data_IF_800884434923
#
_entry.id   IF_800884434923
#
_cell.length_a   1.000
_cell.length_b   1.000
_cell.length_c   1.000
_cell.angle_alpha   90.00
_cell.angle_beta   90.00
_cell.angle_gamma   90.00
#
_symmetry.space_group_name_H-M   'P 1'
#
loop_
_entity.id
_entity.type
_entity.pdbx_description
1 polymer ?
#
# COMPACT_ATOMS: atom_id res chain seq x y z
N UNK A 1 77.52 -80.79 27.75
CA UNK A 1 76.32 -82.16 27.23
C UNK A 1 76.84 -83.06 27.23
N UNK A 2 78.54 -83.11 26.52
CA UNK A 2 79.00 -84.61 26.27
C UNK A 2 79.48 -85.33 28.00
N UNK A 3 80.08 -84.75 28.87
CA UNK A 3 80.02 -84.88 29.83
C UNK A 3 79.00 -85.82 30.83
N UNK A 4 77.67 -85.06 30.53
CA UNK A 4 76.61 -85.37 31.18
C UNK A 4 75.96 -86.77 30.75
N UNK A 5 76.58 -86.62 29.36
CA UNK A 5 76.01 -87.98 28.65
C UNK A 5 76.84 -89.20 28.95
N UNK A 6 78.48 -89.19 29.04
CA UNK A 6 78.99 -90.32 29.11
C UNK A 6 78.76 -90.46 30.86
N UNK A 7 78.30 -89.58 31.74
CA UNK A 7 77.91 -90.22 33.10
C UNK A 7 76.41 -91.07 32.98
N UNK A 8 75.64 -90.22 32.16
CA UNK A 8 74.02 -90.66 32.43
C UNK A 8 74.34 -91.91 31.85
N UNK A 9 75.46 -92.52 30.44
CA UNK A 9 75.41 -93.89 30.22
C UNK A 9 76.06 -95.08 31.19
N UNK A 10 77.11 -94.12 31.70
CA UNK A 10 77.66 -95.34 32.38
C UNK A 10 76.78 -95.94 33.44
N UNK A 11 75.68 -94.74 34.27
CA UNK A 11 74.85 -94.90 35.22
C UNK A 11 73.84 -95.76 34.65
N UNK A 12 73.16 -95.66 33.52
CA UNK A 12 72.02 -96.76 33.18
C UNK A 12 72.19 -97.59 32.21
N UNK A 13 72.93 -97.77 31.66
CA UNK A 13 73.51 -99.44 30.40
C UNK A 13 74.69 -100.09 31.19
N UNK A 14 75.78 -99.08 31.75
CA UNK A 14 76.93 -99.79 32.54
C UNK A 14 76.60 -100.63 34.03
N UNK A 15 76.03 -99.75 34.69
CA UNK A 15 76.02 -100.04 36.11
C UNK A 15 74.62 -100.62 36.09
N UNK A 16 73.55 -100.23 35.91
CA UNK A 16 72.29 -100.50 35.98
C UNK A 16 71.65 -101.54 34.77
N UNK A 17 72.29 -101.85 33.73
CA UNK A 17 72.60 -102.88 33.16
C UNK A 17 73.44 -103.95 33.07
N UNK A 18 74.51 -104.40 34.06
CA UNK A 18 75.06 -105.49 34.38
C UNK A 18 74.30 -106.60 34.76
N UNK A 19 74.68 -107.72 34.14
CA UNK A 19 73.56 -109.07 33.90
C UNK A 19 75.49 -110.11 34.86
N UNK A 20 75.20 -110.02 36.40
CA UNK A 20 76.05 -110.56 37.29
C UNK A 20 76.73 -111.84 36.98
N UNK A 21 75.31 -112.98 36.18
CA UNK A 21 75.87 -114.31 35.91
C UNK A 21 75.85 -114.43 34.40
N UNK A 22 75.99 -113.27 33.40
CA UNK A 22 75.96 -113.61 32.72
C UNK A 22 77.74 -112.61 32.12
N UNK A 23 78.24 -111.74 33.14
CA UNK A 23 79.27 -110.75 32.93
C UNK A 23 79.24 -110.09 32.02
N UNK A 24 78.36 -109.80 31.53
CA UNK A 24 77.78 -108.65 29.99
C UNK A 24 76.58 -107.87 30.22
N UNK A 25 76.77 -107.01 29.63
CA UNK A 25 75.46 -105.61 29.84
C UNK A 25 74.58 -106.28 28.94
N UNK A 26 73.33 -106.35 29.54
CA UNK A 26 71.93 -106.54 28.41
C UNK A 26 72.03 -105.91 27.25
N UNK A 27 71.93 -106.61 26.21
CA UNK A 27 71.81 -105.39 25.06
C UNK A 27 70.95 -104.70 25.11
N UNK A 28 68.98 -105.02 25.61
CA UNK A 28 68.17 -104.18 25.72
C UNK A 28 68.57 -103.11 26.54
N UNK A 29 69.27 -102.58 27.65
CA UNK A 29 69.67 -101.77 27.86
C UNK A 29 70.08 -100.28 27.07
N UNK A 30 71.44 -101.37 26.38
CA UNK A 30 71.99 -100.46 25.78
C UNK A 30 71.16 -99.90 24.35
N UNK A 31 70.49 -100.87 24.18
CA UNK A 31 69.56 -100.61 22.55
C UNK A 31 68.29 -99.14 23.50
N UNK A 32 67.93 -99.68 24.40
CA UNK A 32 66.87 -98.63 24.85
C UNK A 32 67.47 -97.14 24.94
N UNK A 33 68.81 -96.91 25.87
CA UNK A 33 69.55 -96.00 25.83
C UNK A 33 69.85 -95.29 24.35
N UNK A 34 70.24 -96.29 23.33
CA UNK A 34 70.71 -95.49 22.01
C UNK A 34 69.16 -94.98 21.81
N UNK A 35 68.32 -95.50 21.30
CA UNK A 35 66.89 -95.46 20.83
C UNK A 35 66.22 -93.77 21.05
N UNK A 36 66.32 -93.72 23.20
CA UNK A 36 66.35 -92.23 23.43
C UNK A 36 67.10 -91.17 23.09
N UNK A 37 68.68 -91.50 22.77
CA UNK A 37 69.74 -90.45 22.20
C UNK A 37 69.18 -90.04 21.10
N UNK A 38 68.88 -91.38 20.39
CA UNK A 38 68.17 -90.74 18.95
C UNK A 38 67.17 -90.16 18.52
N UNK A 39 66.44 -90.22 19.62
CA UNK A 39 65.14 -89.63 19.82
C UNK A 39 65.19 -88.20 20.05
N UNK A 40 65.85 -87.63 21.32
CA UNK A 40 66.31 -86.41 21.42
C UNK A 40 66.89 -85.86 20.46
N UNK A 41 68.27 -86.45 19.71
CA UNK A 41 68.66 -86.10 19.04
C UNK A 41 68.08 -85.49 17.43
N UNK A 42 66.76 -86.42 16.70
CA UNK A 42 65.94 -85.86 16.26
C UNK A 42 64.65 -85.20 16.42
N UNK A 43 64.64 -84.67 18.24
CA UNK A 43 64.21 -83.49 18.42
C UNK A 43 64.33 -82.40 18.10
N UNK A 44 65.89 -82.26 18.31
CA UNK A 44 66.80 -81.16 18.00
C UNK A 44 66.57 -80.92 16.88
N UNK A 45 66.53 -81.81 15.73
CA UNK A 45 67.09 -81.16 14.24
C UNK A 45 65.56 -81.18 13.65
N UNK A 46 64.45 -81.62 14.21
CA UNK A 46 63.13 -81.51 13.98
C UNK A 46 62.84 -79.77 14.33
N UNK A 47 63.64 -79.38 15.51
CA UNK A 47 62.97 -77.77 15.76
C UNK A 47 63.87 -77.21 15.24
N UNK A 48 65.49 -77.32 14.88
CA UNK A 48 66.34 -76.72 14.17
C UNK A 48 65.62 -76.47 12.85
N UNK A 49 65.25 -77.62 12.32
CA UNK A 49 63.99 -77.24 10.79
C UNK A 49 62.90 -76.37 11.06
N UNK A 50 62.54 -76.85 11.57
CA UNK A 50 61.58 -75.84 12.04
C UNK A 50 62.00 -74.31 11.94
N UNK A 51 62.20 -74.21 12.70
CA UNK A 51 63.11 -72.83 13.05
C UNK A 51 64.03 -71.82 11.60
N UNK A 52 64.59 -72.89 10.70
CA UNK A 52 64.97 -72.25 9.73
C UNK A 52 64.03 -72.47 8.21
N UNK A 53 63.14 -73.21 8.64
CA UNK A 53 61.76 -72.73 7.82
C UNK A 53 61.21 -71.42 8.14
N UNK A 54 60.77 -71.15 9.40
CA UNK A 54 60.60 -70.10 9.81
C UNK A 54 61.19 -68.66 9.37
N UNK A 55 62.34 -68.70 9.35
CA UNK A 55 63.65 -67.73 9.39
C UNK A 55 63.55 -67.44 7.57
N UNK A 56 63.45 -68.95 6.81
CA UNK A 56 63.04 -68.68 5.56
C UNK A 56 62.23 -67.91 4.89
N UNK A 57 60.92 -68.20 5.62
CA UNK A 57 59.52 -67.34 5.30
C UNK A 57 59.76 -65.79 5.55
N UNK A 58 60.00 -65.40 6.86
CA UNK A 58 60.71 -63.87 7.44
C UNK A 58 61.56 -63.56 6.55
N UNK A 59 62.11 -63.70 5.87
CA UNK A 59 63.77 -63.05 4.75
C UNK A 59 62.71 -63.15 3.40
N UNK A 60 61.50 -64.35 3.37
CA UNK A 60 61.37 -63.64 1.76
C UNK A 60 60.27 -62.33 2.12
N UNK A 61 59.27 -62.41 3.32
CA UNK A 61 58.37 -61.34 3.69
C UNK A 61 59.57 -60.76 3.72
N UNK A 62 60.06 -59.66 4.45
CA UNK A 62 61.13 -58.96 4.21
C UNK A 62 61.70 -58.69 2.93
N UNK A 63 62.14 -59.38 1.63
CA UNK A 63 62.70 -59.32 0.58
C UNK A 63 61.64 -58.69 -0.02
N UNK A 64 60.19 -59.15 0.12
CA UNK A 64 59.32 -58.77 -0.59
C UNK A 64 58.34 -57.12 -0.31
N UNK A 65 58.39 -56.57 0.84
CA UNK A 65 57.97 -55.80 1.43
C UNK A 65 59.38 -54.53 0.63
N UNK A 66 60.69 -55.36 1.34
CA UNK A 66 61.72 -54.31 0.49
C UNK A 66 61.35 -53.99 -1.30
N UNK A 67 61.14 -55.23 -2.00
CA UNK A 67 60.82 -54.71 -3.57
C UNK A 67 59.87 -53.44 -3.26
N UNK A 68 58.85 -53.88 -3.09
CA UNK A 68 57.69 -52.89 -2.97
C UNK A 68 57.88 -51.68 -2.90
N UNK A 69 58.88 -51.50 -1.67
CA UNK A 69 59.11 -50.17 -0.90
C UNK A 69 59.77 -49.54 -2.11
N UNK A 70 60.88 -49.90 -2.61
CA UNK A 70 61.39 -49.70 -3.90
C UNK A 70 60.97 -49.54 -5.35
N UNK A 71 59.52 -50.18 -5.47
CA UNK A 71 58.78 -49.59 -6.78
C UNK A 71 58.10 -48.71 -6.32
N UNK A 72 57.74 -48.40 -5.06
CA UNK A 72 57.03 -47.12 -4.88
C UNK A 72 58.09 -45.66 -4.79
N UNK A 73 59.43 -46.19 -4.48
CA UNK A 73 59.88 -45.22 -4.61
C UNK A 73 60.80 -44.67 -5.90
N UNK A 74 60.42 -45.40 -6.82
CA UNK A 74 60.73 -45.37 -8.46
C UNK A 74 59.46 -44.94 -8.43
N UNK A 75 57.77 -44.67 -8.19
CA UNK A 75 56.79 -44.13 -9.25
C UNK A 75 57.14 -42.64 -8.63
N UNK A 76 57.68 -42.31 -7.81
CA UNK A 76 57.73 -40.75 -6.91
C UNK A 76 58.85 -40.31 -6.95
N UNK A 77 59.08 -39.57 -7.79
CA UNK A 77 60.57 -38.58 -8.14
C UNK A 77 59.88 -37.60 -7.56
N UNK A 78 61.49 -36.72 -7.26
CA UNK A 78 61.50 -35.90 -6.11
C UNK A 78 60.47 -34.47 -6.78
N UNK A 79 60.84 -34.53 -8.75
CA UNK A 79 60.16 -33.74 -9.70
C UNK A 79 59.05 -33.77 -9.75
N UNK A 80 58.40 -34.75 -9.18
CA UNK A 80 56.90 -34.72 -9.06
C UNK A 80 56.00 -33.81 -8.03
N UNK A 81 57.14 -34.11 -6.78
CA UNK A 81 57.25 -33.18 -5.82
C UNK A 81 56.98 -31.64 -5.90
N UNK A 82 58.10 -31.08 -6.62
CA UNK A 82 58.46 -30.18 -7.29
C UNK A 82 57.70 -29.57 -8.24
N UNK A 83 56.78 -30.16 -9.12
CA UNK A 83 56.03 -29.84 -9.84
C UNK A 83 54.42 -29.79 -9.20
N UNK A 84 54.21 -30.30 -7.92
CA UNK A 84 53.43 -30.45 -7.57
C UNK A 84 53.09 -29.14 -6.72
N UNK A 85 54.41 -28.44 -5.76
CA UNK A 85 54.55 -27.53 -5.68
C UNK A 85 54.55 -25.79 -6.79
N UNK A 86 54.86 -26.52 -7.48
CA UNK A 86 54.82 -25.29 -8.39
C UNK A 86 53.82 -25.23 -9.18
N UNK A 87 52.87 -25.94 -9.34
CA UNK A 87 51.47 -26.47 -9.69
C UNK A 87 50.30 -25.86 -8.30
N UNK A 88 50.57 -25.61 -7.31
CA UNK A 88 49.77 -25.12 -6.08
C UNK A 88 50.30 -23.30 -5.87
N UNK A 89 51.64 -23.29 -6.27
CA UNK A 89 51.91 -21.90 -6.17
C UNK A 89 50.56 -20.89 -7.16
N UNK A 90 51.32 -21.48 -8.29
CA UNK A 90 50.25 -20.90 -9.50
C UNK A 90 48.53 -20.94 -9.52
N UNK A 91 48.26 -22.15 -8.95
CA UNK A 91 46.71 -22.08 -8.32
C UNK A 91 46.72 -20.68 -7.36
N UNK A 92 47.54 -20.71 -6.25
CA UNK A 92 47.22 -19.94 -5.30
C UNK A 92 47.16 -18.58 -5.44
N UNK A 93 48.35 -18.07 -6.61
CA UNK A 93 48.34 -16.95 -7.44
C UNK A 93 47.02 -16.21 -8.15
N UNK A 94 46.60 -17.30 -8.85
CA UNK A 94 45.44 -17.32 -9.58
C UNK A 94 44.24 -16.83 -8.90
N UNK A 95 44.06 -17.55 -7.65
CA UNK A 95 43.15 -17.38 -6.56
C UNK A 95 43.08 -16.04 -6.27
N UNK A 96 44.35 -15.70 -5.38
CA UNK A 96 44.64 -14.29 -5.67
C UNK A 96 44.09 -13.11 -6.28
N UNK A 97 44.43 -13.04 -7.42
CA UNK A 97 44.11 -12.21 -8.84
C UNK A 97 43.13 -12.15 -8.53
N UNK A 98 41.70 -13.64 -8.43
CA UNK A 98 40.44 -13.27 -8.61
C UNK A 98 39.79 -13.02 -7.53
N UNK A 99 40.57 -12.84 -6.49
CA UNK A 99 40.31 -12.33 -5.18
C UNK A 99 40.02 -10.98 -4.93
N UNK A 100 41.44 -10.44 -5.88
CA UNK A 100 41.35 -8.94 -6.21
C UNK A 100 40.56 -8.77 -6.80
N UNK A 101 39.94 -9.28 -8.19
CA UNK A 101 39.01 -9.04 -9.05
C UNK A 101 37.57 -8.64 -8.63
N UNK A 102 36.74 -9.75 -7.13
CA UNK A 102 35.99 -9.83 -6.80
C UNK A 102 35.51 -8.62 -5.58
N UNK A 103 36.88 -7.98 -4.64
CA UNK A 103 36.74 -6.93 -4.11
C UNK A 103 36.87 -5.88 -5.29
N UNK A 104 37.46 -5.40 -6.14
CA UNK A 104 37.28 -4.44 -6.89
C UNK A 104 35.85 -4.41 -7.50
N UNK A 105 34.96 -5.26 -8.28
CA UNK A 105 34.02 -5.47 -8.23
C UNK A 105 32.94 -5.26 -6.90
N UNK A 106 33.14 -5.80 -6.18
CA UNK A 106 32.37 -5.32 -5.01
C UNK A 106 32.38 -3.90 -4.49
N UNK A 107 33.15 -3.19 -4.31
CA UNK A 107 33.70 -1.47 -4.62
C UNK A 107 32.72 -1.19 -5.36
N UNK A 108 33.05 -1.09 -6.86
CA UNK A 108 31.92 -1.09 -7.81
C UNK A 108 30.62 -1.00 -7.68
N UNK A 109 30.38 -2.10 -7.34
CA UNK A 109 28.64 -2.30 -6.86
C UNK A 109 28.31 -1.38 -5.51
N UNK A 110 29.07 -1.58 -4.82
CA UNK A 110 28.88 -1.23 -3.66
C UNK A 110 28.72 0.90 -4.22
N UNK A 111 29.41 1.61 -4.75
CA UNK A 111 29.30 2.82 -5.25
C UNK A 111 28.28 2.84 -6.45
N UNK A 112 28.07 2.01 -7.29
CA UNK A 112 27.08 2.28 -7.75
C UNK A 112 25.23 1.79 -7.16
N UNK A 113 25.40 1.10 -6.44
CA UNK A 113 24.32 0.90 -5.01
C UNK A 113 23.64 2.24 -4.63
N UNK A 114 25.12 2.91 -4.30
CA UNK A 114 25.47 4.35 -3.22
C UNK A 114 24.58 5.40 -4.53
N UNK A 115 25.23 5.25 -5.52
CA UNK A 115 24.71 6.05 -6.72
C UNK A 115 22.93 6.19 -7.01
N UNK A 116 22.47 5.01 -7.08
CA UNK A 116 21.11 4.31 -7.08
C UNK A 116 20.34 5.04 -6.05
N UNK A 117 20.83 4.51 -4.54
CA UNK A 117 20.15 5.48 -3.77
C UNK A 117 19.87 6.44 -3.36
N UNK A 118 21.04 7.82 -3.88
CA UNK A 118 21.10 8.89 -3.93
C UNK A 118 19.93 9.16 -5.21
N UNK A 119 20.35 8.76 -5.99
CA UNK A 119 18.96 9.08 -7.29
C UNK A 119 17.83 8.95 -6.90
N UNK A 120 17.19 7.77 -6.29
CA UNK A 120 16.05 7.23 -5.78
C UNK A 120 15.56 8.42 -5.19
N UNK A 121 16.28 8.68 -3.60
CA UNK A 121 16.20 9.38 -2.82
C UNK A 121 15.78 11.03 -3.67
N UNK A 122 16.60 11.61 -4.50
CA UNK A 122 15.96 12.72 -5.14
C UNK A 122 14.70 12.74 -6.07
N UNK A 123 14.29 11.79 -6.56
CA UNK A 123 13.32 11.24 -7.61
C UNK A 123 12.25 11.53 -6.17
N UNK A 124 12.26 10.92 -5.51
CA UNK A 124 11.01 11.26 -4.47
C UNK A 124 10.87 11.95 -3.99
N UNK A 125 12.35 13.29 -3.88
CA UNK A 125 11.94 14.51 -3.05
C UNK A 125 11.49 15.15 -4.63
N UNK A 126 11.61 15.16 -5.46
CA UNK A 126 11.56 15.80 -6.43
C UNK A 126 9.65 15.57 -6.75
N UNK A 127 9.62 14.29 -6.96
CA UNK A 127 7.87 14.25 -6.87
C UNK A 127 6.99 14.17 -5.63
N UNK A 128 7.43 14.67 -4.49
CA UNK A 128 7.00 15.40 -3.53
C UNK A 128 6.64 16.95 -3.44
N UNK A 129 7.24 17.37 -4.33
CA UNK A 129 7.58 18.92 -4.59
C UNK A 129 6.91 18.96 -6.02
N UNK A 130 6.69 18.09 -6.88
CA UNK A 130 5.80 18.22 -8.17
C UNK A 130 4.36 17.93 -7.10
N UNK A 131 4.16 17.15 -6.35
CA UNK A 131 2.80 17.10 -6.30
C UNK A 131 2.49 18.58 -5.32
N UNK A 132 3.22 19.07 -4.67
CA UNK A 132 2.95 19.85 -3.61
C UNK A 132 1.90 21.53 -4.62
N UNK A 133 3.50 21.64 -5.68
CA UNK A 133 3.45 22.29 -6.83
C UNK A 133 1.68 22.14 -7.54
N UNK A 134 1.71 21.25 -7.72
CA UNK A 134 0.40 20.79 -8.43
C UNK A 134 -1.00 21.30 -7.65
N UNK A 135 -0.79 20.58 -6.24
CA UNK A 135 -1.68 21.30 -5.41
C UNK A 135 -2.47 22.75 -5.20
N UNK A 136 -0.35 23.69 -4.68
CA UNK A 136 -0.82 24.33 -4.63
C UNK A 136 -1.68 25.71 -6.13
N UNK A 137 -1.39 25.06 -7.16
CA UNK A 137 -1.75 25.10 -8.68
C UNK A 137 -3.36 24.92 -8.91
N UNK A 138 -3.91 23.72 -8.30
CA UNK A 138 -5.25 23.81 -8.08
C UNK A 138 -6.27 24.13 -7.27
N UNK A 139 -5.49 24.71 -6.09
CA UNK A 139 -5.87 25.37 -4.28
C UNK A 139 -6.48 27.08 -5.43
N UNK A 140 -5.35 27.10 -6.05
CA UNK A 140 -5.73 28.99 -6.68
C UNK A 140 -6.54 28.68 -7.48
N UNK A 141 -6.58 28.17 -8.45
CA UNK A 141 -7.75 27.60 -9.76
C UNK A 141 -8.88 27.61 -8.65
N UNK A 142 -8.85 26.97 -7.72
CA UNK A 142 -9.84 26.57 -7.07
C UNK A 142 -10.71 27.99 -6.39
N UNK A 143 -9.70 29.00 -6.15
CA UNK A 143 -10.03 30.27 -5.06
C UNK A 143 -10.88 31.26 -6.16
N UNK A 144 -10.06 30.85 -7.58
CA UNK A 144 -10.53 31.94 -8.38
C UNK A 144 -11.63 31.91 -8.99
N UNK A 145 -12.11 30.09 -9.07
CA UNK A 145 -12.88 30.05 -8.82
C UNK A 145 -14.62 30.66 -8.62
N UNK A 146 -14.32 30.20 -7.44
CA UNK A 146 -14.94 30.67 -6.33
C UNK A 146 -15.07 31.95 -6.27
N UNK A 147 -14.14 32.88 -6.70
CA UNK A 147 -14.43 34.37 -6.48
C UNK A 147 -15.40 34.73 -7.38
N UNK A 148 -15.46 33.94 -8.74
CA UNK A 148 -16.04 34.24 -10.25
C UNK A 148 -17.74 34.03 -10.05
N UNK A 149 -17.67 32.47 -9.32
CA UNK A 149 -19.32 32.17 -8.85
C UNK A 149 -20.32 33.24 -7.99
N UNK A 150 -19.53 33.71 -6.89
CA UNK A 150 -19.62 34.75 -6.47
C UNK A 150 -20.00 36.20 -7.05
N UNK A 151 -19.63 36.55 -7.75
CA UNK A 151 -19.64 37.47 -8.49
C UNK A 151 -21.07 37.15 -9.77
N UNK A 152 -20.43 36.00 -10.46
CA UNK A 152 -21.62 35.65 -11.12
C UNK A 152 -23.44 35.76 -10.80
N UNK A 153 -22.94 35.53 -9.65
CA UNK A 153 -24.11 35.17 -8.61
C UNK A 153 -24.65 36.47 -7.72
N UNK A 154 -23.66 37.01 -7.76
CA UNK A 154 -23.84 38.61 -7.43
C UNK A 154 -24.54 39.31 -8.55
N UNK A 155 -24.28 39.62 -10.07
CA UNK A 155 -25.02 40.01 -11.20
C UNK A 155 -25.65 39.42 -11.42
N UNK A 156 -26.39 38.31 -11.44
CA UNK A 156 -27.76 37.13 -11.63
C UNK A 156 -28.41 38.04 -10.90
N UNK A 157 -28.31 38.04 -9.36
CA UNK A 157 -29.37 38.68 -8.73
C UNK A 157 -29.74 40.51 -9.08
N UNK A 158 -28.84 40.94 -9.74
CA UNK A 158 -28.86 42.40 -10.05
C UNK A 158 -29.63 42.58 -11.04
N UNK A 159 -29.57 41.48 -11.90
CA UNK A 159 -30.42 40.91 -13.31
C UNK A 159 -31.35 40.97 -12.71
N UNK A 160 -32.20 39.89 -11.90
CA UNK A 160 -33.15 39.87 -11.17
C UNK A 160 -34.16 41.49 -11.03
N UNK A 161 -33.25 41.64 -9.71
CA UNK A 161 -34.15 43.15 -8.95
C UNK A 161 -34.11 44.03 -10.41
N UNK A 162 -33.34 44.43 -11.41
CA UNK A 162 -33.47 45.37 -12.80
C UNK A 162 -34.47 45.04 -13.79
N UNK A 163 -35.00 43.85 -13.68
CA UNK A 163 -36.00 43.29 -14.50
C UNK A 163 -37.61 43.53 -13.51
N UNK A 164 -37.66 43.57 -12.57
CA UNK A 164 -38.76 43.44 -11.87
C UNK A 164 -39.25 45.07 -11.80
N UNK A 165 -37.98 45.75 -11.30
CA UNK A 165 -37.70 47.23 -11.73
C UNK A 165 -38.61 47.66 -12.94
N UNK A 166 -37.81 46.87 -13.74
CA UNK A 166 -38.20 47.15 -15.11
C UNK A 166 -40.02 47.32 -15.94
N UNK A 167 -40.61 45.79 -14.78
CA UNK A 167 -41.80 45.37 -15.33
C UNK A 167 -42.72 46.34 -14.42
N UNK A 168 -42.11 46.93 -13.17
CA UNK A 168 -42.97 48.23 -12.43
C UNK A 168 -42.80 49.32 -13.03
N UNK A 169 -41.67 49.95 -13.76
CA UNK A 169 -41.44 51.16 -14.00
C UNK A 169 -42.71 51.07 -15.47
N UNK A 170 -42.75 49.99 -16.33
CA UNK A 170 -43.62 49.60 -17.50
C UNK A 170 -44.87 50.27 -17.02
N UNK A 171 -45.44 49.67 -16.20
CA UNK A 171 -46.56 49.70 -16.04
C UNK A 171 -47.21 51.35 -15.60
N UNK A 172 -46.25 51.46 -14.49
CA UNK A 172 -46.09 53.22 -13.74
C UNK A 172 -46.48 54.15 -15.30
N UNK A 173 -44.94 53.76 -16.42
CA UNK A 173 -45.10 54.51 -17.08
C UNK A 173 -46.84 54.67 -18.26
N UNK A 174 -47.01 53.25 -18.42
CA UNK A 174 -48.79 53.24 -18.72
C UNK A 174 -49.73 53.74 -18.24
N UNK A 175 -49.75 53.99 -16.78
CA UNK A 175 -50.80 54.37 -16.05
C UNK A 175 -50.47 56.04 -16.40
N UNK A 176 -49.14 56.40 -16.61
CA UNK A 176 -48.72 57.49 -16.57
C UNK A 176 -49.35 58.81 -17.86
N UNK A 177 -48.99 57.21 -18.88
CA UNK A 177 -49.39 57.63 -20.16
C UNK A 177 -51.07 58.23 -20.55
N UNK A 178 -51.94 57.04 -19.67
CA UNK A 178 -53.14 57.79 -19.57
C UNK A 178 -53.78 58.68 -18.74
N UNK A 179 -53.12 58.45 -17.82
CA UNK A 179 -53.43 59.80 -17.13
C UNK A 179 -53.18 61.58 -18.07
N UNK A 180 -51.86 61.58 -18.33
CA UNK A 180 -51.28 62.64 -19.14
C UNK A 180 -52.74 63.02 -20.40
N UNK A 181 -53.27 61.23 -21.04
CA UNK A 181 -54.04 61.65 -22.25
C UNK A 181 -55.09 61.69 -21.78
N UNK A 182 -56.05 61.65 -20.61
CA UNK A 182 -56.83 62.21 -20.26
C UNK A 182 -56.82 63.64 -19.59
N UNK A 183 -56.28 64.13 -18.99
CA UNK A 183 -55.61 65.56 -18.91
C UNK A 183 -55.47 66.23 -20.07
N UNK A 184 -54.58 65.89 -21.43
CA UNK A 184 -54.82 66.37 -22.14
C UNK A 184 -56.26 67.27 -23.03
N UNK A 185 -57.18 65.57 -22.69
CA UNK A 185 -58.10 65.67 -23.71
C UNK A 185 -59.20 66.72 -22.68
N UNK A 186 -59.00 67.04 -21.42
CA UNK A 186 -59.38 67.80 -20.27
C UNK A 186 -59.25 69.41 -20.64
N UNK A 187 -57.90 69.68 -21.36
CA UNK A 187 -57.12 70.59 -21.27
C UNK A 187 -57.47 71.15 -22.69
N UNK A 188 -57.62 70.26 -23.74
CA UNK A 188 -58.96 70.57 -25.09
C UNK A 188 -59.79 70.71 -24.87
N UNK A 189 -60.55 70.03 -23.93
CA UNK A 189 -62.19 70.57 -23.72
C UNK A 189 -62.47 71.44 -23.00
N UNK A 190 -61.31 72.39 -22.33
CA UNK A 190 -61.49 72.87 -21.55
C UNK A 190 -61.54 74.47 -22.78
N UNK A 191 -63.02 75.15 -22.44
CA UNK A 191 -62.95 76.10 -23.60
C UNK A 191 -63.57 76.98 -22.08
N UNK A 192 -62.53 78.12 -22.17
CA UNK A 192 -62.87 79.67 -21.67
C UNK A 192 -64.42 80.14 -22.66
N UNK A 193 -65.71 79.97 -22.19
CA UNK A 193 -66.27 80.61 -22.45
C UNK A 193 -66.87 81.88 -22.88
N UNK A 194 -66.92 82.80 -23.68
CA UNK A 194 -67.44 84.10 -24.48
C UNK A 194 -68.30 85.03 -23.13
N UNK A 195 -67.70 86.07 -23.00
CA UNK A 195 -68.22 87.05 -22.11
C UNK A 195 -69.79 87.20 -22.39
N UNK A 196 -70.09 86.81 -23.73
CA UNK A 196 -71.15 86.51 -24.02
C UNK A 196 -71.95 85.43 -23.71
N UNK A 197 -71.45 84.59 -23.51
CA UNK A 197 -72.09 83.19 -23.23
C UNK A 197 -72.08 82.80 -21.94
N UNK A 198 -70.96 83.33 -20.88
CA UNK A 198 -71.00 83.72 -19.64
C UNK A 198 -72.08 84.38 -19.20
N UNK A 199 -72.86 85.68 -20.06
CA UNK A 199 -73.62 86.31 -19.43
C UNK A 199 -75.30 85.66 -19.38
N UNK A 200 -75.44 84.79 -20.82
CA UNK A 200 -76.11 84.06 -21.04
C UNK A 200 -76.44 82.93 -19.79
N UNK A 201 -75.04 82.24 -19.05
CA UNK A 201 -75.55 81.08 -19.06
C UNK A 201 -75.91 81.72 -17.23
N UNK A 202 -75.52 82.52 -16.91
CA UNK A 202 -75.99 83.63 -15.45
C UNK A 202 -77.48 83.87 -15.89
N UNK A 203 -78.26 84.17 -16.95
CA UNK A 203 -79.03 84.61 -16.90
C UNK A 203 -80.17 83.45 -16.94
N UNK A 204 -80.04 82.26 -17.45
CA UNK A 204 -80.15 81.46 -17.24
C UNK A 204 -80.52 80.28 -15.92
N UNK A 205 -79.13 80.64 -15.68
CA UNK A 205 -79.12 80.46 -14.08
C UNK A 205 -79.98 80.85 -13.14
N UNK A 206 -80.03 82.05 -13.27
CA UNK A 206 -81.17 83.36 -12.55
C UNK A 206 -82.66 82.75 -12.74
N UNK A 207 -82.71 82.19 -14.35
CA UNK A 207 -83.99 81.83 -14.46
C UNK A 207 -84.56 80.13 -13.43
N UNK A 208 -83.58 79.29 -13.88
CA UNK A 208 -83.80 77.88 -13.66
C UNK A 208 -83.68 77.96 -11.46
N UNK A 209 -83.08 78.81 -11.31
CA UNK A 209 -83.26 79.15 -9.66
C UNK A 209 -84.39 80.05 -9.36
N UNK A 210 -84.80 81.29 -9.83
CA UNK A 210 -86.30 81.20 -9.80
C UNK A 210 -87.42 80.61 -10.23
N UNK A 211 -87.11 79.46 -11.00
CA UNK A 211 -88.17 78.76 -11.19
C UNK A 211 -88.11 77.46 -9.97
N UNK A 212 -87.37 77.13 -9.46
CA UNK A 212 -86.91 76.43 -8.54
C UNK A 212 -87.65 76.97 -6.85
N UNK A 213 -87.56 78.00 -6.64
CA UNK A 213 -88.14 78.95 -6.05
C UNK A 213 -89.39 79.20 -6.06
N UNK A 214 -90.07 79.47 -7.25
CA UNK A 214 -91.67 78.65 -7.52
C UNK A 214 -91.94 77.67 -7.22
N UNK A 215 -91.34 76.78 -7.71
CA UNK A 215 -91.91 75.54 -7.76
C UNK A 215 -91.49 74.85 -5.88
N UNK A 216 -90.87 74.99 -5.48
CA UNK A 216 -90.56 74.74 -3.62
C UNK A 216 -91.95 75.57 -3.25
N UNK A 217 -92.13 76.85 -3.41
CA UNK A 217 -93.57 77.68 -2.90
C UNK A 217 -94.56 76.67 -3.40
N UNK A 218 -94.82 76.67 -4.72
CA UNK A 218 -95.96 75.13 -5.18
C UNK A 218 -95.78 74.12 -4.52
N UNK A 219 -94.81 73.58 -4.00
CA UNK A 219 -94.70 72.13 -3.55
C UNK A 219 -94.93 72.70 -2.22
N UNK A 220 -95.01 73.69 -1.19
CA UNK A 220 -94.69 73.96 -0.41
C UNK A 220 -96.63 74.15 0.08
N UNK A 221 -97.33 74.88 -0.98
CA UNK A 221 -98.67 74.75 -0.81
C UNK A 221 -98.97 73.92 -0.95
N UNK A 222 -98.87 72.79 -2.14
CA UNK A 222 -99.15 71.51 -2.16
C UNK A 222 -99.22 70.20 -0.74
N UNK A 223 -98.11 70.55 -0.22
CA UNK A 223 -97.72 70.16 1.46
C UNK A 223 -98.80 70.43 2.20
N UNK A 224 -98.94 71.98 2.30
CA UNK A 224 -100.00 72.66 3.28
C UNK A 224 -101.78 72.09 2.58
N UNK A 225 -101.48 71.99 1.52
CA UNK A 225 -103.01 71.46 1.05
C UNK A 225 -103.70 70.25 1.19
N UNK A 226 -102.81 69.14 1.31
CA UNK A 226 -102.30 67.64 1.49
C UNK A 226 -102.45 67.34 2.95
N UNK A 227 -101.78 68.78 4.17
CA UNK A 227 -101.99 68.38 5.30
C UNK A 227 -103.46 68.86 5.72
N UNK A 228 -103.97 69.87 4.90
CA UNK A 228 -105.44 70.47 5.21
C UNK A 228 -106.52 69.21 5.05
N UNK A 229 -106.63 68.43 3.69
CA UNK A 229 -106.92 67.40 3.42
C UNK A 229 -106.98 66.11 4.50
N UNK A 230 -105.82 66.16 5.05
CA UNK A 230 -105.78 64.79 5.97
C UNK A 230 -106.43 65.44 7.02
N UNK A 231 -106.17 66.39 7.61
CA UNK A 231 -107.08 66.74 8.57
C UNK A 231 -108.55 67.04 8.66
N UNK A 232 -109.15 67.54 7.18
CA UNK A 232 -110.15 67.34 7.17
C UNK A 232 -110.91 65.84 7.33
N UNK A 233 -110.14 65.16 6.04
CA UNK A 233 -110.85 63.90 6.04
C UNK A 233 -110.47 63.02 7.39
N UNK A 234 -109.46 62.86 8.52
CA UNK A 234 -109.34 62.62 9.57
C UNK A 234 -110.76 63.36 10.31
N UNK A 235 -111.27 64.18 10.19
CA UNK A 235 -112.78 64.97 11.25
C UNK A 235 -113.90 64.18 11.05
N UNK A 236 -113.96 63.91 9.42
CA UNK A 236 -114.70 63.45 8.93
C UNK A 236 -115.00 62.10 9.56
N UNK A 237 -113.73 61.26 9.42
CA UNK A 237 -113.64 59.96 9.50
C UNK A 237 -114.14 59.87 11.75
N UNK A 238 -113.64 61.25 12.09
CA UNK A 238 -114.19 60.89 13.50
C UNK A 238 -115.71 61.06 13.67
N UNK A 239 -116.38 61.90 12.47
CA UNK A 239 -117.46 62.21 12.27
C UNK A 239 -118.44 60.95 12.28
N UNK A 240 -118.01 60.03 11.19
CA UNK A 240 -118.58 58.97 10.82
C UNK A 240 -118.32 57.71 11.87
N UNK A 241 -117.34 58.23 13.01
CA UNK A 241 -117.27 57.22 14.13
C UNK A 241 -117.79 57.23 15.06
N UNK A 242 -118.56 58.78 15.33
CA UNK A 242 -119.59 59.35 16.34
C UNK A 242 -121.11 59.04 15.96
N UNK A 243 -121.41 58.62 14.58
CA UNK A 243 -122.52 58.75 14.23
C UNK A 243 -123.05 56.89 13.95
N UNK A 244 -122.54 55.83 14.57
CA UNK A 244 -122.84 54.64 15.02
C UNK A 244 -123.20 54.41 16.17
N UNK A 245 -124.09 55.22 16.83
CA UNK A 245 -124.72 54.87 18.35
C UNK A 245 -126.26 54.96 18.02
#
# INVERSE_FOLDING_TARGET
DQKKHSVDFEKSVVKEGYIDRAKCVASEKYIRFSEERMKQRETILEKIRLNTATLRSHLRKCKGQLRQKEEIGEVLHVVDFEQLKIENSQYLEKIEEKNRQIQSLKAVAARTLHVVNTLKASEKSLNICFCLLEQMKIHELQREQRRQETEINQRQEICKRAKNEMIVVKEELKNEKKFKKRFQTHVDSFHVPSIMDFVQLKTEERQICRQETIHARKFKIAEMALIRHKKLWTQVRRSNLMGEV
#
